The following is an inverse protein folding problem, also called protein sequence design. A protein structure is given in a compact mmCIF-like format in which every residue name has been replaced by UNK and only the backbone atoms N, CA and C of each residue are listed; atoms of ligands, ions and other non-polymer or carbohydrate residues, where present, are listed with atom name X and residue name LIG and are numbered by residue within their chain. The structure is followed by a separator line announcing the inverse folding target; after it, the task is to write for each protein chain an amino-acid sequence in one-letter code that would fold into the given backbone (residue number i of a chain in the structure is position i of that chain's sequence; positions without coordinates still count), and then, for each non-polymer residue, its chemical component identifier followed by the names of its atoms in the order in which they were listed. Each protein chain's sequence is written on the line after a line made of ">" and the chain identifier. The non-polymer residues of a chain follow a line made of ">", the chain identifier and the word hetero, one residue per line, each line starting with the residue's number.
data_IF_814450391057
#
_entry.id   IF_814450391057
#
_cell.length_a   1.000
_cell.length_b   1.000
_cell.length_c   1.000
_cell.angle_alpha   90.00
_cell.angle_beta   90.00
_cell.angle_gamma   90.00
#
_symmetry.space_group_name_H-M   'P 1'
#
loop_
_entity.id
_entity.type
_entity.pdbx_description
1 polymer ?
#
# COMPACT_ATOMS: atom_id res chain seq x y z
N UNK A 1 30.05 -37.40 -8.03
CA UNK A 1 30.88 -35.93 -8.18
C UNK A 1 30.32 -35.24 -7.10
N UNK A 2 30.95 -34.30 -6.62
CA UNK A 2 30.93 -33.48 -6.05
C UNK A 2 31.00 -32.21 -7.05
N UNK A 3 29.65 -31.68 -7.32
CA UNK A 3 29.77 -30.77 -8.55
C UNK A 3 29.82 -29.23 -7.52
N UNK A 4 30.83 -28.55 -8.63
CA UNK A 4 31.20 -26.75 -7.87
C UNK A 4 29.70 -26.64 -7.34
N UNK A 5 29.27 -25.73 -6.33
CA UNK A 5 27.87 -24.65 -6.02
C UNK A 5 27.59 -23.51 -7.65
N UNK A 6 26.79 -23.66 -8.00
CA UNK A 6 26.77 -22.88 -9.09
C UNK A 6 26.51 -21.19 -8.68
N UNK A 7 27.58 -20.35 -8.71
CA UNK A 7 27.33 -18.84 -8.60
C UNK A 7 26.36 -18.72 -9.19
N UNK A 8 25.53 -18.24 -8.33
CA UNK A 8 24.28 -17.03 -8.48
C UNK A 8 24.50 -15.58 -9.14
N UNK A 9 24.98 -15.14 -10.51
CA UNK A 9 24.58 -13.63 -10.73
C UNK A 9 23.48 -12.92 -10.03
N UNK A 10 23.77 -11.76 -9.58
CA UNK A 10 23.17 -10.98 -9.27
C UNK A 10 22.34 -10.68 -9.85
N UNK A 11 21.09 -10.36 -10.29
CA UNK A 11 19.77 -9.84 -10.79
C UNK A 11 20.06 -8.49 -11.03
N UNK A 12 20.40 -8.31 -12.16
CA UNK A 12 20.16 -6.55 -12.58
C UNK A 12 18.90 -6.14 -12.01
N UNK A 13 19.06 -5.22 -11.21
CA UNK A 13 17.71 -4.08 -11.55
C UNK A 13 17.69 -3.19 -12.03
N UNK A 14 16.20 -3.23 -12.68
CA UNK A 14 16.04 -1.73 -13.65
C UNK A 14 15.94 -0.66 -13.39
N UNK A 15 16.42 -0.06 -13.53
CA UNK A 15 16.58 1.63 -13.16
C UNK A 15 14.98 2.25 -14.09
N UNK A 16 14.59 3.14 -13.59
CA UNK A 16 13.71 3.74 -13.63
C UNK A 16 13.97 4.86 -14.91
N UNK A 17 12.92 4.32 -16.25
CA UNK A 17 13.23 5.84 -16.87
C UNK A 17 12.81 6.85 -16.62
N UNK A 18 13.37 8.22 -17.27
CA UNK A 18 13.18 9.45 -16.56
C UNK A 18 11.85 10.04 -17.48
N UNK A 19 11.37 9.57 -18.42
CA UNK A 19 10.50 10.38 -18.80
C UNK A 19 8.99 9.71 -17.94
N UNK A 20 8.87 8.55 -17.84
CA UNK A 20 7.70 7.91 -16.87
C UNK A 20 7.78 8.15 -15.39
N UNK A 21 8.78 8.43 -15.20
CA UNK A 21 9.31 9.08 -13.84
C UNK A 21 8.87 10.46 -13.29
N UNK A 22 9.10 11.48 -14.88
CA UNK A 22 8.17 13.19 -14.63
C UNK A 22 7.05 12.58 -14.88
N UNK A 23 6.60 12.04 -15.68
CA UNK A 23 5.12 12.16 -15.68
C UNK A 23 4.11 11.66 -14.53
N UNK A 24 5.23 10.29 -13.90
CA UNK A 24 4.10 10.33 -12.71
C UNK A 24 4.61 11.33 -11.77
N UNK A 25 5.38 11.99 -11.31
CA UNK A 25 5.66 13.26 -10.50
C UNK A 25 4.68 14.16 -11.12
N UNK A 26 4.60 14.25 -12.36
CA UNK A 26 3.40 15.15 -12.59
C UNK A 26 2.35 15.08 -12.10
N UNK A 27 1.66 14.20 -12.03
CA UNK A 27 0.37 13.38 -11.75
C UNK A 27 0.29 13.71 -10.21
N UNK A 28 1.63 13.31 -9.34
CA UNK A 28 1.12 13.34 -8.03
C UNK A 28 0.89 14.81 -7.56
N UNK A 29 1.64 15.60 -8.25
CA UNK A 29 1.61 17.40 -8.23
C UNK A 29 0.87 17.87 -8.67
N UNK A 30 -0.27 16.93 -9.37
CA UNK A 30 -1.80 17.86 -9.75
C UNK A 30 -3.24 17.32 -9.01
N UNK A 31 -2.77 16.23 -8.55
CA UNK A 31 -3.97 15.14 -7.81
C UNK A 31 -4.22 15.92 -6.45
N UNK A 32 -5.61 15.93 -6.60
CA UNK A 32 -6.52 16.43 -5.30
C UNK A 32 -6.31 15.79 -4.12
N UNK A 33 -6.57 14.71 -4.98
CA UNK A 33 -7.24 13.40 -3.58
C UNK A 33 -6.23 12.07 -3.99
N UNK A 34 -5.38 12.21 -4.04
CA UNK A 34 -4.45 10.89 -4.42
C UNK A 34 -4.30 10.36 -3.07
N UNK A 35 -4.05 8.88 -3.65
CA UNK A 35 -3.93 7.58 -2.68
C UNK A 35 -2.87 6.64 -3.17
N UNK A 36 -1.97 5.78 -1.96
CA UNK A 36 -1.22 5.27 -2.35
C UNK A 36 -2.14 4.12 -1.67
N UNK A 37 -1.89 2.97 -2.73
CA UNK A 37 -2.44 1.42 -2.79
C UNK A 37 -1.27 1.03 -2.49
N UNK A 38 -0.41 0.29 -1.38
CA UNK A 38 0.87 -0.84 -1.09
C UNK A 38 0.24 -1.73 -0.88
N UNK A 39 1.77 -2.45 -2.31
CA UNK A 39 1.27 -4.08 -2.39
C UNK A 39 2.68 -5.06 -1.76
N UNK A 40 2.92 -6.17 -1.26
CA UNK A 40 3.99 -7.04 -1.06
C UNK A 40 5.20 -6.26 -1.83
N UNK A 41 5.28 -5.56 -2.87
CA UNK A 41 6.37 -5.87 -3.41
C UNK A 41 7.10 -4.35 -3.02
N UNK A 42 6.52 -3.40 -2.25
CA UNK A 42 7.03 -2.62 -1.13
C UNK A 42 7.60 -3.40 0.04
N UNK A 43 7.50 -4.64 0.42
CA UNK A 43 8.17 -5.34 1.54
C UNK A 43 9.41 -6.30 0.94
N UNK A 44 9.14 -6.72 -0.35
CA UNK A 44 10.27 -7.55 -1.09
C UNK A 44 10.90 -6.41 -1.56
N UNK A 45 11.04 -5.17 -1.53
CA UNK A 45 11.66 -4.33 -2.36
C UNK A 45 12.80 -3.60 -1.02
N UNK A 46 12.09 -3.46 0.43
CA UNK A 46 12.22 -3.01 1.16
C UNK A 46 12.49 -1.45 1.19
N UNK A 47 11.27 -1.11 0.68
CA UNK A 47 11.11 0.45 0.46
C UNK A 47 10.21 0.91 1.63
N UNK A 48 9.79 0.77 2.26
CA UNK A 48 9.32 0.92 3.31
C UNK A 48 9.22 2.47 3.81
N UNK A 49 10.56 2.77 3.91
CA UNK A 49 11.12 4.12 4.64
C UNK A 49 11.08 4.97 3.69
N UNK A 50 11.35 5.01 2.31
CA UNK A 50 10.84 5.55 0.85
C UNK A 50 9.65 5.89 0.75
N UNK A 51 8.81 4.96 0.93
CA UNK A 51 7.40 4.82 0.65
C UNK A 51 6.76 6.01 2.06
N UNK A 52 7.13 5.67 2.77
CA UNK A 52 6.90 6.31 4.33
C UNK A 52 7.38 8.13 3.50
N UNK A 53 8.34 8.26 3.58
CA UNK A 53 8.97 9.94 2.95
C UNK A 53 8.15 10.68 2.14
N UNK A 54 7.57 9.69 0.82
CA UNK A 54 6.89 9.98 0.02
C UNK A 54 5.76 10.23 0.60
N UNK A 55 4.86 9.32 1.33
CA UNK A 55 3.80 9.95 1.59
C UNK A 55 3.46 11.11 2.86
N UNK A 56 4.83 11.44 3.57
CA UNK A 56 4.57 12.30 4.32
C UNK A 56 5.29 13.47 3.37
N UNK A 57 5.93 13.47 2.91
CA UNK A 57 6.35 14.62 1.66
C UNK A 57 5.15 15.50 0.91
N UNK A 58 4.42 14.29 0.51
CA UNK A 58 3.14 14.86 -0.28
C UNK A 58 1.92 14.74 0.45
N UNK A 59 1.99 14.16 1.44
CA UNK A 59 0.71 14.65 2.54
C UNK A 59 -0.54 13.12 1.81
N UNK A 60 -0.02 12.28 1.65
CA UNK A 60 -0.67 10.94 0.91
C UNK A 60 -0.79 9.87 1.59
N UNK A 61 -2.55 9.94 1.68
CA UNK A 61 -2.75 8.86 2.68
C UNK A 61 -2.52 7.25 1.82
N UNK A 62 -1.85 6.34 2.85
CA UNK A 62 -1.12 5.01 2.67
C UNK A 62 -2.17 4.04 2.59
N UNK A 63 -2.96 3.11 1.99
CA UNK A 63 -3.50 1.85 1.96
C UNK A 63 -2.67 0.65 1.67
N UNK A 64 -3.20 -0.10 2.71
CA UNK A 64 -2.13 -1.04 1.91
C UNK A 64 -2.83 -2.12 1.56
N UNK A 65 -2.53 -3.95 1.04
CA UNK A 65 -3.20 -4.79 1.10
C UNK A 65 -2.33 -5.76 2.34
N UNK A 66 -3.34 -7.07 2.30
CA UNK A 66 -2.96 -7.82 3.99
C UNK A 66 -1.20 -8.02 3.71
N UNK A 67 -0.88 -8.38 2.50
CA UNK A 67 0.92 -8.80 2.08
C UNK A 67 1.96 -8.01 2.56
N UNK A 68 1.29 -6.86 2.39
CA UNK A 68 2.17 -5.09 2.83
C UNK A 68 1.76 -4.87 4.07
N UNK A 69 1.00 -5.45 5.15
CA UNK A 69 0.67 -4.99 6.90
C UNK A 69 2.14 -4.44 7.31
N UNK A 70 2.11 -3.99 7.87
CA UNK A 70 3.05 -3.02 9.00
C UNK A 70 4.27 -2.51 8.05
N UNK A 71 4.01 -1.93 6.76
CA UNK A 71 4.90 -1.20 6.16
C UNK A 71 4.89 0.69 6.83
N UNK A 72 3.78 0.96 7.49
CA UNK A 72 3.97 1.71 7.95
C UNK A 72 3.14 1.55 9.30
N UNK A 73 3.77 1.91 10.13
CA UNK A 73 3.24 2.20 11.32
C UNK A 73 1.89 2.33 12.09
N UNK A 74 0.97 2.02 12.35
CA UNK A 74 -0.73 2.06 12.55
C UNK A 74 -0.87 3.34 13.01
N UNK A 75 0.08 4.06 13.82
CA UNK A 75 -0.25 5.22 14.55
C UNK A 75 -0.06 6.59 13.60
N UNK A 76 0.61 6.10 12.58
CA UNK A 76 1.14 7.00 11.49
C UNK A 76 0.24 8.01 11.21
N UNK A 77 0.11 9.20 10.50
CA UNK A 77 -0.90 10.08 10.35
C UNK A 77 -1.40 10.12 9.09
N UNK A 78 -0.16 9.14 7.98
CA UNK A 78 -0.82 9.16 6.55
C UNK A 78 -1.15 7.20 7.04
N UNK A 79 -1.19 6.59 7.77
CA UNK A 79 -1.91 5.24 7.53
C UNK A 79 -3.29 4.77 7.44
N UNK A 80 -3.89 4.50 6.60
CA UNK A 80 -5.30 4.22 6.62
C UNK A 80 -5.67 3.32 7.05
N UNK A 81 -5.63 1.94 6.19
CA UNK A 81 -6.33 0.67 6.74
C UNK A 81 -5.26 -0.45 5.95
N UNK A 82 -5.65 -1.31 6.36
CA UNK A 82 -5.31 -2.41 5.37
C UNK A 82 -6.52 -3.06 5.08
N UNK A 83 -6.42 -3.80 2.97
CA UNK A 83 -7.56 -3.73 2.48
C UNK A 83 -7.35 -5.11 1.79
N UNK A 84 -8.13 -5.56 1.70
CA UNK A 84 -8.89 -7.11 0.37
C UNK A 84 -9.34 -7.81 1.48
N UNK A 85 -9.41 -8.18 2.65
CA UNK A 85 -10.33 -8.78 3.15
C UNK A 85 -11.90 -8.44 3.67
N UNK A 86 -12.36 -7.44 3.48
CA UNK A 86 -13.53 -6.45 4.36
C UNK A 86 -14.24 -6.01 3.04
N UNK A 87 -15.66 -6.25 3.41
CA UNK A 87 -16.31 -5.96 2.70
C UNK A 87 -17.04 -4.13 2.97
N UNK A 88 -16.53 -3.31 1.15
CA UNK A 88 -16.61 -2.07 1.95
C UNK A 88 -15.54 -1.49 2.14
N UNK A 89 -14.20 -2.18 1.91
CA UNK A 89 -12.89 -1.65 2.34
C UNK A 89 -13.00 -0.64 1.13
N UNK A 90 -13.01 -1.19 -0.08
CA UNK A 90 -12.77 0.43 -0.62
C UNK A 90 -13.12 1.69 -0.56
N UNK A 91 -14.79 2.13 0.02
CA UNK A 91 -15.26 2.83 0.40
C UNK A 91 -14.70 3.41 1.62
N UNK A 92 -13.98 2.96 2.28
CA UNK A 92 -13.84 3.42 4.17
C UNK A 92 -12.17 3.18 3.28
N UNK A 93 -11.53 3.08 2.66
CA UNK A 93 -10.18 3.58 2.43
C UNK A 93 -10.37 4.76 1.53
N UNK A 94 -11.28 5.29 1.42
CA UNK A 94 -11.10 6.15 0.26
C UNK A 94 -10.90 6.21 -1.28
N UNK A 95 -11.32 4.91 -1.62
CA UNK A 95 -10.85 4.64 -3.19
C UNK A 95 -12.13 5.62 -4.39
N UNK A 96 -13.19 5.31 -3.83
CA UNK A 96 -13.96 6.05 -4.37
C UNK A 96 -14.30 7.35 -4.73
N UNK A 97 -13.21 8.00 -4.03
CA UNK A 97 -13.09 9.74 -4.16
C UNK A 97 -11.79 10.17 -4.68
N UNK A 98 -11.16 8.78 -4.57
CA UNK A 98 -9.34 9.00 -5.43
C UNK A 98 -9.81 9.57 -6.80
N UNK A 99 -8.88 10.41 -7.03
CA UNK A 99 -8.58 10.94 -8.05
C UNK A 99 -7.51 10.28 -8.84
N UNK A 100 -6.63 10.00 -8.28
CA UNK A 100 -5.68 9.26 -8.51
C UNK A 100 -5.06 8.34 -7.64
N UNK A 101 -4.81 7.17 -8.04
CA UNK A 101 -4.20 6.21 -7.04
C UNK A 101 -3.22 5.19 -7.77
N UNK A 102 -1.82 5.21 -6.74
CA UNK A 102 -0.33 5.05 -7.05
C UNK A 102 -0.53 4.03 -6.34
N UNK A 103 -0.26 2.76 -7.26
CA UNK A 103 -0.20 1.30 -6.98
C UNK A 103 1.30 0.66 -6.46
N UNK A 104 1.85 0.54 -5.61
CA UNK A 104 3.03 0.29 -5.51
C UNK A 104 3.33 -0.83 -5.10
N UNK A 105 4.06 -1.75 -5.94
CA UNK A 105 4.07 -3.23 -5.33
C UNK A 105 3.36 -3.76 -5.52
N UNK A 106 1.92 -3.45 -5.96
CA UNK A 106 0.70 -4.13 -5.72
C UNK A 106 0.30 -5.17 -6.62
N UNK A 107 0.05 -6.20 -6.26
CA UNK A 107 -0.58 -7.77 -6.46
C UNK A 107 -1.92 -7.43 -6.84
N UNK A 108 -2.68 -7.82 -8.37
CA UNK A 108 -4.19 -7.65 -8.22
C UNK A 108 -4.84 -9.21 -7.72
N UNK A 109 -4.07 -9.87 -7.64
CA UNK A 109 -4.49 -11.14 -7.34
C UNK A 109 -4.97 -10.85 -5.46
N UNK A 110 -4.13 -10.22 -4.51
CA UNK A 110 -4.26 -9.92 -3.32
C UNK A 110 -5.94 -9.30 -2.94
N UNK A 111 -6.12 -8.22 -4.13
CA UNK A 111 -7.00 -7.24 -4.19
C UNK A 111 -7.62 -7.25 -5.49
N UNK A 112 -8.65 -7.58 -6.04
CA UNK A 112 -8.95 -7.21 -7.64
C UNK A 112 -9.03 -5.86 -7.56
N UNK A 113 -8.62 -5.27 -9.20
CA UNK A 113 -8.78 -3.83 -9.04
C UNK A 113 -10.58 -3.84 -9.46
N UNK A 114 -10.90 -4.17 -9.90
CA UNK A 114 -12.50 -4.47 -10.33
C UNK A 114 -13.26 -3.66 -8.46
N UNK A 115 -12.32 -4.44 -7.45
CA UNK A 115 -13.29 -4.24 -6.13
C UNK A 115 -13.29 -2.48 -5.68
N UNK A 116 -12.21 -2.29 -6.21
CA UNK A 116 -11.61 -0.76 -5.86
C UNK A 116 -11.70 0.62 -6.39
N UNK A 117 -11.58 0.16 -7.83
CA UNK A 117 -11.53 1.24 -9.23
C UNK A 117 -12.98 0.77 -9.85
N UNK A 118 -14.11 0.49 -9.37
CA UNK A 118 -15.31 0.28 -10.53
C UNK A 118 -15.92 0.24 -10.86
N UNK A 119 -15.86 2.10 -10.93
CA UNK A 119 -16.34 3.61 -11.73
C UNK A 119 -15.31 4.32 -13.01
N UNK A 120 -13.51 3.31 -12.94
CA UNK A 120 -12.61 3.53 -13.76
C UNK A 120 -12.31 4.87 -13.59
N UNK A 121 -12.33 5.71 -12.32
CA UNK A 121 -12.84 7.54 -12.51
C UNK A 121 -11.41 7.89 -11.92
N UNK A 122 -10.27 7.07 -11.39
CA UNK A 122 -9.26 7.05 -10.52
C UNK A 122 -8.11 7.04 -11.85
N UNK A 123 -7.22 8.12 -12.13
CA UNK A 123 -5.76 7.45 -12.30
C UNK A 123 -5.00 6.85 -12.44
N UNK A 124 -4.50 5.63 -12.89
CA UNK A 124 -3.51 5.10 -11.58
C UNK A 124 -2.23 5.29 -12.21
N UNK A 125 -1.33 5.68 -11.18
CA UNK A 125 -0.15 5.24 -11.56
C UNK A 125 1.03 3.61 -11.28
N UNK A 126 1.22 3.42 -12.06
CA UNK A 126 1.76 1.80 -11.79
C UNK A 126 3.29 1.58 -10.93
N UNK A 127 3.63 1.74 -10.14
CA UNK A 127 5.15 1.55 -9.57
C UNK A 127 5.42 0.16 -9.34
N UNK A 128 6.29 -0.82 -9.83
CA UNK A 128 6.83 -2.13 -9.85
C UNK A 128 7.74 -2.41 -10.34
N UNK A 129 8.38 -3.85 -10.28
CA UNK A 129 9.68 -4.42 -10.52
C UNK A 129 9.13 -4.75 -11.86
N UNK A 130 7.80 -5.03 -12.14
CA UNK A 130 7.00 -5.76 -13.37
C UNK A 130 5.81 -4.83 -13.84
N UNK A 131 5.79 -5.11 -15.07
CA UNK A 131 4.83 -4.43 -15.81
C UNK A 131 3.24 -4.46 -15.25
N UNK A 132 2.82 -3.67 -15.34
CA UNK A 132 0.92 -4.06 -15.31
C UNK A 132 0.44 -4.96 -15.90
N UNK A 133 -0.42 -5.93 -14.86
CA UNK A 133 -1.55 -6.87 -15.65
C UNK A 133 -2.36 -5.75 -15.65
N UNK A 134 -2.58 -5.40 -16.95
CA UNK A 134 -3.82 -4.68 -17.81
C UNK A 134 -4.92 -5.65 -17.62
N UNK A 135 -6.01 -4.88 -17.07
CA UNK A 135 -7.89 -5.26 -17.03
C UNK A 135 -8.78 -3.57 -17.75
N UNK A 136 -9.48 -4.09 -17.63
CA UNK A 136 -10.81 -3.05 -17.72
C UNK A 136 -11.02 -1.89 -16.53
N UNK A 137 -10.51 -2.01 -15.39
CA UNK A 137 -10.39 -1.69 -14.23
C UNK A 137 -8.80 -1.13 -13.84
N UNK A 138 -7.92 -1.62 -14.52
CA UNK A 138 -6.66 -1.02 -14.12
C UNK A 138 -5.90 -1.11 -15.28
N UNK A 139 -6.16 0.30 -15.57
CA UNK A 139 -5.27 1.08 -17.12
C UNK A 139 -4.10 2.10 -16.70
N UNK A 140 -2.95 1.69 -16.50
CA UNK A 140 -1.99 2.98 -15.59
C UNK A 140 -1.79 3.96 -16.72
N UNK A 141 -2.16 4.98 -16.72
CA UNK A 141 -1.82 6.18 -17.22
C UNK A 141 -0.84 6.74 -17.13
N UNK A 142 0.15 5.91 -16.09
CA UNK A 142 1.65 6.00 -15.87
C UNK A 142 2.36 4.98 -15.46
N UNK A 143 3.22 4.40 -16.03
CA UNK A 143 3.62 2.84 -15.63
C UNK A 143 5.26 3.39 -15.58
N UNK A 144 5.82 2.94 -14.84
CA UNK A 144 7.24 3.03 -14.07
C UNK A 144 8.05 1.53 -13.37
N UNK A 145 8.22 0.66 -14.53
CA UNK A 145 9.00 -0.32 -14.38
C UNK A 145 10.53 -0.58 -14.35
N UNK A 146 10.70 -0.54 -12.60
CA UNK A 146 11.71 -0.55 -12.16
C UNK A 146 12.03 -0.85 -10.74
N UNK A 147 13.46 -0.94 -10.28
CA UNK A 147 13.20 -1.53 -8.57
C UNK A 147 12.65 -0.27 -7.79
N UNK A 148 11.25 -0.54 -7.15
CA UNK A 148 10.64 -0.04 -6.39
C UNK A 148 10.68 1.36 -5.41
N UNK A 149 12.08 1.15 -4.56
CA UNK A 149 13.09 1.47 -3.63
C UNK A 149 13.41 2.77 -4.41
N UNK A 150 14.18 2.85 -5.72
CA UNK A 150 14.65 3.63 -6.30
C UNK A 150 14.30 4.22 -7.09
N UNK A 151 12.30 3.69 -7.70
CA UNK A 151 11.72 5.18 -7.79
C UNK A 151 11.37 5.69 -6.66
N UNK A 152 10.93 5.18 -5.98
CA UNK A 152 9.96 5.98 -4.86
C UNK A 152 11.39 7.26 -3.80
N UNK A 153 12.26 7.20 -4.21
CA UNK A 153 13.56 7.87 -3.84
C UNK A 153 13.44 9.18 -4.94
N UNK A 154 13.43 8.73 -5.94
CA UNK A 154 13.73 9.78 -6.75
C UNK A 154 12.48 10.41 -6.97
N UNK A 155 11.31 9.65 -6.64
CA UNK A 155 9.91 10.64 -6.66
C UNK A 155 9.59 11.35 -5.61
N UNK A 156 10.27 11.02 -4.15
CA UNK A 156 10.42 12.31 -3.17
C UNK A 156 11.31 13.48 -3.51
N UNK A 157 12.39 13.63 -4.25
CA UNK A 157 13.15 14.34 -4.79
C UNK A 157 12.35 15.48 -6.00
N UNK A 158 11.32 15.09 -6.62
CA UNK A 158 10.26 15.17 -7.67
C UNK A 158 9.10 15.64 -7.20
N UNK A 159 8.73 15.00 -6.42
CA UNK A 159 7.06 15.57 -5.67
C UNK A 159 7.34 16.62 -4.69
N UNK A 160 6.58 17.88 -4.74
CA UNK A 160 6.50 19.51 -4.33
C UNK A 160 5.91 18.88 -2.50
N UNK A 161 6.36 19.06 -1.98
CA UNK A 161 5.64 19.33 -0.29
C UNK A 161 3.93 19.77 -0.21
N UNK A 162 3.43 19.04 -0.13
CA UNK A 162 2.49 19.61 0.20
C UNK A 162 1.29 19.26 1.93
N UNK A 163 1.07 20.14 2.65
CA UNK A 163 0.30 20.55 3.51
C UNK A 163 -1.22 20.04 3.29
N UNK A 164 -1.61 18.43 3.08
CA UNK A 164 -2.84 17.74 3.35
C UNK A 164 -3.45 17.34 4.41
N UNK A 165 -4.67 17.79 4.71
CA UNK A 165 -5.11 17.13 6.12
C UNK A 165 -5.22 15.39 6.57
N UNK A 166 -4.48 15.12 7.45
CA UNK A 166 -4.29 13.61 7.47
C UNK A 166 -5.75 13.01 7.27
N UNK A 167 -5.81 11.94 6.68
CA UNK A 167 -6.98 10.95 6.19
C UNK A 167 -7.93 10.68 7.51
N UNK A 168 -9.16 10.94 7.80
CA UNK A 168 -9.67 10.23 8.61
C UNK A 168 -10.02 9.04 9.38
N UNK A 169 -8.86 8.39 9.85
CA UNK A 169 -8.59 7.04 10.41
C UNK A 169 -9.72 6.41 10.83
N UNK A 170 -9.70 5.08 9.89
CA UNK A 170 -11.16 4.21 10.42
C UNK A 170 -11.47 4.12 11.76
N UNK A 171 -12.84 4.52 11.99
CA UNK A 171 -13.23 4.54 13.45
C UNK A 171 -12.81 3.03 13.84
N UNK A 172 -12.26 2.72 14.94
CA UNK A 172 -12.50 1.20 16.00
C UNK A 172 -13.56 0.81 15.60
N UNK A 173 -13.75 -0.09 15.50
CA UNK A 173 -15.05 -1.34 15.70
C UNK A 173 -15.95 -0.93 17.08
N UNK A 174 -17.07 -0.92 17.24
CA UNK A 174 -17.18 -0.35 18.58
C UNK A 174 -17.68 -1.35 19.51
N UNK A 175 -17.27 -3.08 18.57
CA UNK A 175 -17.48 -4.35 19.51
C UNK A 175 -16.46 -4.38 19.87
N UNK A 176 -15.17 -4.03 19.77
CA UNK A 176 -14.04 -3.99 20.21
C UNK A 176 -13.89 -3.36 21.82
N UNK A 177 -14.68 -2.54 22.29
CA UNK A 177 -14.99 -2.43 23.08
C UNK A 177 -16.06 -2.87 24.27
N UNK A 178 -17.03 -4.14 23.42
CA UNK A 178 -18.59 -4.78 24.53
C UNK A 178 -17.53 -5.56 25.07
N UNK A 179 -18.50 -5.61 26.39
CA UNK A 179 -18.05 -6.40 27.51
C UNK A 179 -19.27 -7.59 27.71
N UNK A 180 -19.63 -7.94 26.63
CA UNK A 180 -21.20 -8.96 27.06
C UNK A 180 -20.07 -10.73 26.58
N UNK A 181 -20.73 -11.89 27.55
CA UNK A 181 -20.61 -12.56 27.62
C UNK A 181 -20.95 -13.89 26.32
N UNK A 182 -20.96 -14.51 25.50
CA UNK A 182 -19.09 -14.72 24.82
C UNK A 182 -18.85 -13.48 24.31
N UNK A 183 -17.07 -13.35 24.61
CA UNK A 183 -16.38 -12.60 24.05
C UNK A 183 -16.60 -12.63 22.73
N UNK A 184 -16.78 -10.67 22.30
CA UNK A 184 -16.28 -10.78 20.83
C UNK A 184 -14.87 -10.65 20.30
N UNK A 185 -14.47 -11.71 19.21
CA UNK A 185 -13.39 -11.80 18.60
C UNK A 185 -12.52 -10.45 18.58
N UNK A 186 -13.37 -9.35 18.29
CA UNK A 186 -13.14 -7.83 18.19
C UNK A 186 -12.76 -8.09 19.04
N UNK A 187 -13.10 -7.86 20.24
CA UNK A 187 -12.83 -7.61 21.73
C UNK A 187 -11.57 -8.04 22.43
N UNK A 188 -11.29 -9.38 21.74
CA UNK A 188 -10.57 -10.18 22.22
C UNK A 188 -9.15 -9.51 21.59
N UNK A 189 -8.93 -9.57 20.26
CA UNK A 189 -8.14 -8.77 19.32
C UNK A 189 -7.70 -7.24 19.97
N UNK A 190 -8.41 -6.94 20.49
CA UNK A 190 -7.85 -5.05 21.21
C UNK A 190 -7.75 -5.46 22.06
N UNK A 191 -7.64 -6.26 23.06
CA UNK A 191 -6.95 -6.85 24.59
C UNK A 191 -6.01 -7.18 24.38
N UNK A 192 -5.39 -8.49 22.99
CA UNK A 192 -4.37 -8.66 23.19
C UNK A 192 -3.29 -7.91 22.66
N UNK A 193 -3.99 -6.70 21.39
CA UNK A 193 -3.40 -5.53 21.06
C UNK A 193 -2.35 -4.73 22.27
N UNK A 194 -3.15 -4.20 23.00
CA UNK A 194 -2.99 -3.76 24.19
C UNK A 194 -2.06 -4.45 25.24
N UNK A 195 -2.31 -5.30 25.46
CA UNK A 195 -0.76 -6.43 26.22
C UNK A 195 0.36 -6.62 25.52
N UNK A 196 0.74 -6.10 24.36
CA UNK A 196 1.31 -6.98 23.32
C UNK A 196 2.21 -5.50 23.32
N UNK A 197 3.64 -5.78 23.52
CA UNK A 197 4.88 -5.04 23.27
C UNK A 197 5.31 -4.78 21.53
N UNK A 198 6.09 -3.50 21.24
CA UNK A 198 6.17 -3.66 20.17
C UNK A 198 6.74 -3.95 19.26
N UNK A 199 7.59 -5.35 20.25
CA UNK A 199 8.63 -5.80 19.37
C UNK A 199 7.87 -7.54 19.42
N UNK A 200 6.68 -7.57 19.91
CA UNK A 200 6.15 -8.97 19.81
C UNK A 200 5.38 -9.22 18.82
N UNK A 201 5.53 -10.71 17.72
CA UNK A 201 5.20 -11.07 16.75
C UNK A 201 3.67 -12.07 17.07
N UNK A 202 2.85 -11.70 16.31
CA UNK A 202 1.52 -12.46 16.52
C UNK A 202 0.99 -12.95 15.01
N UNK A 203 1.23 -14.00 15.27
CA UNK A 203 0.97 -14.65 13.82
C UNK A 203 -0.29 -15.89 14.44
N UNK A 204 -1.20 -15.97 13.43
CA UNK A 204 -2.56 -16.22 13.37
C UNK A 204 -2.87 -17.22 12.26
N UNK A 205 -3.31 -18.19 12.90
CA UNK A 205 -3.88 -18.96 11.54
C UNK A 205 -5.01 -18.88 10.95
N UNK A 206 -5.07 -19.20 9.09
CA UNK A 206 -6.10 -18.96 8.27
C UNK A 206 -7.50 -19.00 8.42
N UNK A 207 -8.21 -17.99 8.22
CA UNK A 207 -9.66 -17.93 8.84
C UNK A 207 -10.74 -16.88 8.46
N UNK A 208 -11.42 -16.72 9.18
CA UNK A 208 -12.22 -15.71 9.17
C UNK A 208 -12.03 -13.90 10.07
N UNK A 209 -10.74 -14.13 10.82
CA UNK A 209 -10.33 -13.66 12.19
C UNK A 209 -9.03 -12.93 11.53
N UNK A 210 -9.11 -13.45 10.11
CA UNK A 210 -7.46 -12.80 9.43
C UNK A 210 -7.65 -11.15 9.26
#
# INVERSE_FOLDING_TARGET
>A
AEGEPLTVARARRPSPDRPSLARAAALLNQAQRPLILAGNGVVRGRASTELRLLAERAGIPVVNTFMAKGIMPADHPQAVMTVGLGRGDAERAGFLEADLVIAVGYDPVEWGPRTWNPRRQAQIVHLDFTSAEVDAHYEPAVEVVAYVREVLELLVALVAPVDRQPPAKARRDDRCRTDTFPLLPQRVLADLQAALAPEDLVISDVGAHK
#
